data_IF_556509357959
#
_entry.id   IF_556509357959
#
_cell.length_a   1.000
_cell.length_b   1.000
_cell.length_c   1.000
_cell.angle_alpha   90.00
_cell.angle_beta   90.00
_cell.angle_gamma   90.00
#
_symmetry.space_group_name_H-M   'P 1'
#
loop_
_entity.id
_entity.type
_entity.pdbx_description
1 polymer ?
#
# COMPACT_ATOMS: atom_id res chain seq x y z
N UNK A 1 -11.40 -7.44 -3.85
CA UNK A 1 -12.77 -6.83 -3.30
C UNK A 1 -14.07 -7.58 -3.65
N UNK A 2 -15.11 -7.89 -2.82
CA UNK A 2 -16.29 -8.21 -2.99
C UNK A 2 -17.63 -7.79 -2.69
N UNK A 3 -18.86 -9.13 -3.46
CA UNK A 3 -19.81 -8.13 -4.01
C UNK A 3 -20.40 -7.23 -2.74
N UNK A 4 -20.22 -8.08 -1.72
CA UNK A 4 -20.80 -7.03 -0.30
C UNK A 4 -20.37 -5.70 0.35
N UNK A 5 -18.66 -5.49 0.14
CA UNK A 5 -18.29 -4.78 0.12
C UNK A 5 -18.63 -3.66 -0.60
N UNK A 6 -18.22 -4.15 -1.78
CA UNK A 6 -18.73 -2.85 -3.38
C UNK A 6 -20.13 -2.29 -2.99
N UNK A 7 -20.85 -3.28 -2.94
CA UNK A 7 -22.75 -2.34 -2.29
C UNK A 7 -22.92 -1.94 -1.58
N UNK A 8 -22.16 -1.86 -0.04
CA UNK A 8 -22.15 -1.31 0.79
C UNK A 8 -21.17 -0.02 1.00
N UNK A 9 -20.18 0.31 0.56
CA UNK A 9 -19.52 0.98 0.31
C UNK A 9 -18.94 2.04 -0.31
N UNK A 10 -20.05 1.84 -2.01
CA UNK A 10 -19.77 2.39 -3.13
C UNK A 10 -19.06 2.84 -3.28
N UNK A 11 -18.20 2.24 -3.83
CA UNK A 11 -16.68 2.98 -4.60
C UNK A 11 -16.68 3.83 -5.59
N UNK A 12 -16.45 4.93 -5.73
CA UNK A 12 -16.53 5.71 -6.40
C UNK A 12 -15.07 5.33 -7.86
N UNK A 13 -14.16 4.62 -7.46
CA UNK A 13 -13.44 4.16 -8.48
C UNK A 13 -13.19 2.23 -8.07
N UNK A 14 -12.75 2.03 -8.98
CA UNK A 14 -11.97 -0.18 -8.65
C UNK A 14 -10.71 0.63 -10.00
N UNK A 15 -9.58 -0.15 -9.12
CA UNK A 15 -8.83 -0.88 -9.72
C UNK A 15 -8.76 -1.84 -9.56
N UNK A 16 -7.92 -2.40 -11.41
CA UNK A 16 -7.46 -3.73 -11.76
C UNK A 16 -6.39 -4.13 -11.02
N UNK A 17 -6.50 -5.50 -11.25
CA UNK A 17 -5.12 -6.48 -10.73
C UNK A 17 -4.66 -6.59 -12.00
N UNK A 18 -3.26 -7.04 -12.15
CA UNK A 18 -2.16 -7.24 -12.79
C UNK A 18 -2.62 -8.86 -13.24
N UNK A 19 -2.64 -9.27 -12.57
CA UNK A 19 -2.98 -11.31 -13.32
C UNK A 19 -3.84 -11.43 -14.36
N UNK A 20 -3.88 -12.78 -14.77
CA UNK A 20 -5.33 -12.75 -16.10
C UNK A 20 -5.95 -13.63 -15.11
N UNK A 21 -7.06 -13.75 -15.57
CA UNK A 21 -8.53 -14.45 -14.98
C UNK A 21 -9.33 -15.44 -15.98
N UNK A 22 -9.25 -16.46 -16.34
CA UNK A 22 -9.72 -17.33 -18.03
C UNK A 22 -9.03 -16.69 -18.57
N UNK A 23 -7.73 -16.81 -18.46
CA UNK A 23 -6.78 -16.43 -19.68
C UNK A 23 -6.44 -14.83 -19.85
N UNK A 24 -7.24 -14.12 -19.65
CA UNK A 24 -7.50 -12.88 -20.18
C UNK A 24 -6.69 -12.14 -19.08
N UNK A 25 -6.01 -11.11 -19.29
CA UNK A 25 -5.25 -10.00 -18.18
C UNK A 25 -6.63 -9.38 -17.23
N UNK A 26 -7.16 -8.69 -16.53
CA UNK A 26 -7.84 -8.14 -15.38
C UNK A 26 -8.29 -6.94 -16.21
N UNK A 27 -7.40 -6.02 -16.35
CA UNK A 27 -7.37 -4.88 -17.46
C UNK A 27 -8.27 -5.15 -18.92
N UNK A 28 -8.33 -6.37 -19.29
CA UNK A 28 -9.25 -6.24 -20.42
C UNK A 28 -10.64 -7.92 -20.41
N UNK A 29 -10.50 -7.97 -19.24
CA UNK A 29 -11.25 -8.88 -19.09
C UNK A 29 -12.81 -8.27 -19.09
N UNK A 30 -13.34 -8.28 -20.12
CA UNK A 30 -14.49 -7.86 -20.23
C UNK A 30 -16.07 -8.41 -19.77
N UNK A 31 -15.95 -9.85 -19.05
CA UNK A 31 -16.85 -10.68 -18.24
C UNK A 31 -16.76 -9.67 -16.88
N UNK A 32 -15.53 -9.74 -16.93
CA UNK A 32 -15.23 -8.68 -14.85
C UNK A 32 -15.30 -7.72 -14.94
N UNK A 33 -14.69 -7.05 -15.99
CA UNK A 33 -15.63 -5.40 -15.74
C UNK A 33 -16.76 -4.54 -16.26
N UNK A 34 -17.24 -5.26 -17.07
CA UNK A 34 -18.15 -5.17 -17.93
C UNK A 34 -19.81 -5.89 -17.04
N UNK A 35 -19.87 -7.22 -17.50
CA UNK A 35 -20.88 -8.01 -17.24
C UNK A 35 -21.30 -8.32 -15.59
N UNK A 36 -19.92 -8.48 -14.82
CA UNK A 36 -19.84 -8.69 -13.42
C UNK A 36 -20.04 -7.66 -12.76
N UNK A 37 -18.86 -6.59 -12.68
CA UNK A 37 -18.92 -5.24 -12.25
C UNK A 37 -19.80 -4.37 -12.28
N UNK A 38 -20.20 -4.53 -13.52
CA UNK A 38 -21.42 -3.08 -13.84
C UNK A 38 -22.74 -3.57 -13.89
N UNK A 39 -22.98 -5.08 -15.01
CA UNK A 39 -24.07 -5.33 -14.74
C UNK A 39 -24.52 -5.83 -13.55
N UNK A 40 -24.09 -7.01 -13.25
CA UNK A 40 -24.33 -7.85 -11.92
C UNK A 40 -24.32 -7.12 -10.44
N UNK A 41 -23.43 -6.31 -10.43
CA UNK A 41 -23.09 -5.55 -9.41
C UNK A 41 -23.64 -3.90 -9.50
N UNK A 42 -23.97 -3.08 -10.30
CA UNK A 42 -24.34 -2.23 -11.01
C UNK A 42 -23.17 -1.05 -10.66
N UNK A 43 -21.81 -1.45 -10.78
CA UNK A 43 -20.88 -0.49 -10.98
C UNK A 43 -21.23 0.92 -11.41
N UNK A 44 -21.44 2.22 -11.32
CA UNK A 44 -21.07 3.13 -12.15
C UNK A 44 -19.90 4.10 -12.12
N UNK A 45 -19.12 3.57 -11.59
CA UNK A 45 -18.18 4.38 -11.41
C UNK A 45 -16.92 4.41 -12.55
N UNK A 46 -15.46 4.74 -12.44
CA UNK A 46 -14.44 4.00 -13.29
C UNK A 46 -13.60 3.14 -12.79
N UNK A 47 -13.18 2.14 -13.41
CA UNK A 47 -12.08 1.51 -13.56
C UNK A 47 -10.63 2.17 -13.91
N UNK A 48 -9.87 2.12 -13.07
CA UNK A 48 -8.48 2.45 -13.39
C UNK A 48 -7.24 1.19 -13.28
N UNK A 49 -6.33 1.28 -13.85
CA UNK A 49 -5.57 0.34 -14.20
C UNK A 49 -4.19 0.44 -12.81
N UNK A 50 -3.79 -0.67 -12.09
CA UNK A 50 -2.88 -0.72 -11.33
C UNK A 50 -1.47 -0.69 -12.18
N UNK A 51 0.00 -0.24 -11.73
CA UNK A 51 0.66 0.75 -11.90
C UNK A 51 1.26 -0.34 -13.41
N UNK A 52 1.40 -0.13 -14.64
CA UNK A 52 1.90 -0.99 -15.48
C UNK A 52 1.04 -2.00 -15.87
N UNK A 53 -0.25 -1.95 -15.55
CA UNK A 53 -0.93 -3.21 -15.88
C UNK A 53 -1.91 -3.63 -17.13
N UNK A 54 -1.72 -2.56 -17.86
CA UNK A 54 -2.23 -2.62 -19.29
C UNK A 54 -1.46 -2.85 -20.07
N UNK A 55 -1.88 -4.24 -21.21
CA UNK A 55 -0.97 -5.03 -21.61
C UNK A 55 -1.64 -4.47 -23.39
N UNK A 56 -2.89 -4.25 -23.41
CA UNK A 56 -3.75 -3.63 -24.96
C UNK A 56 -4.52 -3.01 -23.90
N UNK A 57 -4.60 -2.07 -24.97
CA UNK A 57 -4.97 -0.66 -24.27
C UNK A 57 -6.46 -0.45 -24.97
N UNK A 58 -7.17 -0.89 -26.02
CA UNK A 58 -7.70 -0.90 -27.24
C UNK A 58 -8.79 -1.87 -26.49
N UNK A 59 -8.12 -3.16 -26.12
CA UNK A 59 -8.68 -4.03 -25.30
C UNK A 59 -9.47 -3.73 -24.31
N UNK A 60 -8.59 -3.46 -23.34
CA UNK A 60 -8.88 -2.43 -21.80
C UNK A 60 -10.21 -1.53 -22.20
N UNK A 61 -10.36 -0.58 -23.43
CA UNK A 61 -11.47 0.37 -23.29
C UNK A 61 -12.36 -0.51 -23.69
N UNK A 62 -12.45 -1.38 -25.03
CA UNK A 62 -13.64 -2.41 -24.88
C UNK A 62 -14.03 -2.82 -24.31
N UNK A 63 -13.64 -3.31 -23.06
CA UNK A 63 -13.82 -4.34 -22.04
C UNK A 63 -14.14 -3.31 -20.79
N UNK A 64 -13.93 -2.10 -20.59
CA UNK A 64 -14.49 -1.35 -19.45
C UNK A 64 -13.32 -0.75 -18.41
N UNK A 65 -11.70 -0.83 -19.21
CA UNK A 65 -10.79 -0.05 -17.99
C UNK A 65 -11.01 1.67 -18.89
N UNK A 66 -11.26 2.47 -18.09
CA UNK A 66 -11.37 3.69 -17.98
C UNK A 66 -9.94 4.39 -18.45
N UNK A 67 -9.27 4.26 -17.41
CA UNK A 67 -8.24 5.46 -16.87
C UNK A 67 -6.80 4.05 -16.87
N UNK A 68 -5.36 4.60 -17.76
CA UNK A 68 -4.33 3.51 -17.27
C UNK A 68 -3.15 4.55 -16.76
N UNK A 69 -2.98 3.70 -15.81
CA UNK A 69 -1.65 3.98 -14.57
C UNK A 69 -0.68 3.27 -15.15
N UNK A 70 0.74 4.06 -15.50
CA UNK A 70 1.02 5.63 -15.28
C UNK A 70 -0.07 5.46 -17.04
N UNK A 71 0.03 6.90 -17.75
CA UNK A 71 -0.03 7.23 -19.04
C UNK A 71 1.59 6.82 -19.83
N UNK A 72 1.39 6.19 -20.81
CA UNK A 72 1.63 5.96 -21.85
C UNK A 72 2.95 6.79 -22.79
N UNK A 73 2.57 8.19 -22.52
CA UNK A 73 3.30 9.04 -22.91
C UNK A 73 2.85 9.54 -24.72
N UNK A 74 1.57 9.31 -24.71
CA UNK A 74 1.01 9.24 -25.91
C UNK A 74 1.33 7.57 -26.81
N UNK A 75 1.70 6.80 -26.38
CA UNK A 75 1.97 5.76 -27.04
C UNK A 75 0.83 4.77 -27.57
N UNK A 76 -0.16 4.31 -26.34
CA UNK A 76 -1.75 3.53 -26.54
C UNK A 76 -2.50 5.21 -26.50
N UNK A 77 -2.34 6.52 -26.77
CA UNK A 77 -3.82 7.49 -27.25
C UNK A 77 -3.24 6.89 -28.98
N UNK A 78 -2.26 7.07 -29.12
CA UNK A 78 -2.41 6.60 -30.95
C UNK A 78 -3.43 5.57 -31.30
N UNK A 79 -2.90 4.45 -30.31
CA UNK A 79 -3.82 3.33 -30.98
C UNK A 79 -5.36 3.07 -30.56
N UNK A 80 -5.41 3.77 -29.56
CA UNK A 80 -6.60 4.08 -29.52
C UNK A 80 -7.29 4.90 -30.75
N UNK A 81 -6.88 5.95 -31.03
CA UNK A 81 -7.43 7.06 -32.58
C UNK A 81 -7.54 5.98 -33.30
N UNK A 82 -6.54 5.44 -34.04
CA UNK A 82 -6.41 4.75 -35.04
C UNK A 82 -7.38 3.31 -34.83
N UNK A 83 -8.03 2.75 -33.58
CA UNK A 83 -8.88 2.02 -33.55
C UNK A 83 -10.04 2.29 -33.68
N UNK A 84 -10.37 3.82 -33.33
CA UNK A 84 -11.59 4.44 -33.65
C UNK A 84 -11.68 4.92 -35.07
N UNK A 85 -10.62 5.02 -35.69
CA UNK A 85 -10.54 5.60 -37.40
C UNK A 85 -10.96 3.94 -37.88
N UNK A 86 -10.45 3.27 -37.70
CA UNK A 86 -10.35 2.10 -38.53
C UNK A 86 -11.63 1.01 -37.97
N UNK A 87 -12.59 1.47 -37.30
CA UNK A 87 -14.11 0.58 -36.88
C UNK A 87 -13.53 -0.31 -35.41
N UNK A 88 -12.29 -0.45 -35.19
CA UNK A 88 -12.21 -1.67 -34.62
C UNK A 88 -12.11 -1.52 -32.95
N UNK A 89 -12.69 0.08 -32.31
CA UNK A 89 -13.44 0.31 -31.36
C UNK A 89 -13.99 1.40 -31.82
N UNK A 90 -15.53 1.26 -30.99
CA UNK A 90 -16.55 2.01 -31.28
C UNK A 90 -16.50 3.03 -31.07
N UNK A 91 -16.80 4.51 -31.66
CA UNK A 91 -16.32 5.85 -30.67
C UNK A 91 -17.55 5.81 -28.95
N UNK A 92 -18.93 5.01 -29.68
CA UNK A 92 -19.45 5.13 -28.10
C UNK A 92 -19.38 4.37 -27.16
N UNK A 93 -18.06 3.41 -27.33
CA UNK A 93 -17.61 2.88 -25.95
C UNK A 93 -16.50 3.83 -25.42
N UNK A 94 -15.29 4.66 -26.32
CA UNK A 94 -15.11 5.56 -26.14
C UNK A 94 -15.68 6.92 -25.04
N UNK A 95 -16.61 7.01 -25.71
CA UNK A 95 -17.65 7.90 -25.12
C UNK A 95 -17.92 7.73 -23.91
N UNK A 96 -18.60 6.85 -23.27
CA UNK A 96 -18.89 5.74 -22.30
C UNK A 96 -17.82 6.28 -21.14
N UNK A 97 -16.56 5.64 -21.43
CA UNK A 97 -15.25 5.47 -20.90
C UNK A 97 -14.66 7.02 -20.19
N UNK A 98 -14.78 8.22 -21.44
CA UNK A 98 -14.96 9.56 -20.78
C UNK A 98 -15.59 10.25 -19.76
N UNK A 99 -16.51 10.02 -20.25
CA UNK A 99 -17.93 10.30 -19.13
C UNK A 99 -18.43 9.75 -18.19
N UNK A 100 -17.35 9.01 -17.76
CA UNK A 100 -17.68 8.13 -16.42
C UNK A 100 -16.64 8.78 -15.31
N UNK A 101 -15.11 8.80 -16.33
CA UNK A 101 -13.83 9.84 -15.54
C UNK A 101 -15.11 10.88 -15.16
N UNK A 102 -15.10 11.80 -16.15
CA UNK A 102 -15.66 13.29 -15.84
C UNK A 102 -16.64 13.65 -15.02
N UNK A 103 -17.80 12.64 -14.73
CA UNK A 103 -18.69 12.44 -13.93
C UNK A 103 -17.97 12.14 -12.51
N UNK A 104 -17.23 11.18 -12.43
CA UNK A 104 -16.40 11.36 -11.08
C UNK A 104 -15.50 12.81 -10.93
N UNK A 105 -15.14 13.37 -11.61
CA UNK A 105 -13.84 14.80 -11.45
C UNK A 105 -15.08 15.26 -11.30
N UNK A 106 -16.36 16.37 -11.68
CA UNK A 106 -17.46 16.73 -11.55
C UNK A 106 -17.62 16.52 -10.05
N UNK A 107 -18.20 15.35 -9.60
CA UNK A 107 -18.29 15.04 -8.10
C UNK A 107 -17.35 15.84 -7.31
N UNK A 108 -16.73 15.22 -7.67
CA UNK A 108 -15.31 15.49 -6.81
C UNK A 108 -15.10 16.89 -6.69
N UNK A 109 -15.10 17.72 -8.01
CA UNK A 109 -14.97 19.37 -7.65
C UNK A 109 -16.30 19.94 -6.85
N UNK A 110 -17.29 19.62 -6.78
CA UNK A 110 -18.68 19.82 -5.90
C UNK A 110 -18.08 19.66 -4.70
N UNK A 111 -17.55 18.63 -4.26
CA UNK A 111 -16.85 18.29 -2.72
C UNK A 111 -15.70 19.12 -2.51
N UNK A 112 -15.17 19.47 -3.01
CA UNK A 112 -13.76 20.47 -2.94
C UNK A 112 -13.71 21.76 -2.29
N UNK A 113 -15.18 22.32 -2.94
CA UNK A 113 -16.15 23.16 -2.39
C UNK A 113 -15.93 23.38 -0.57
N UNK A 114 -15.69 22.15 -0.14
CA UNK A 114 -16.29 21.80 1.18
C UNK A 114 -15.15 22.38 2.16
N UNK A 115 -15.17 23.13 3.23
CA UNK A 115 -14.02 22.72 4.21
C UNK A 115 -13.46 22.01 4.58
N UNK A 116 -12.09 21.49 4.12
CA UNK A 116 -11.49 20.13 4.77
C UNK A 116 -10.85 20.33 6.38
N UNK A 117 -11.27 19.93 7.47
CA UNK A 117 -10.51 19.71 8.72
C UNK A 117 -9.57 18.54 8.21
N UNK A 118 -7.78 19.06 8.59
CA UNK A 118 -6.63 17.99 8.71
C UNK A 118 -6.42 17.78 9.98
N UNK A 119 -6.30 16.95 10.87
CA UNK A 119 -5.57 17.07 11.83
C UNK A 119 -4.65 15.80 11.98
N UNK A 120 -3.29 16.32 11.57
CA UNK A 120 -2.09 15.32 11.78
C UNK A 120 -2.38 14.58 13.34
N UNK A 121 -2.70 15.24 14.63
CA UNK A 121 -1.87 14.92 15.37
C UNK A 121 -2.97 13.56 16.23
N UNK A 122 -4.27 14.00 15.78
CA UNK A 122 -5.41 13.42 16.07
C UNK A 122 -5.12 11.91 14.92
N UNK A 123 -4.86 11.94 13.88
CA UNK A 123 -4.40 10.98 13.04
C UNK A 123 -3.03 9.78 13.63
N UNK A 124 -2.29 11.10 13.34
CA UNK A 124 -1.07 10.26 14.34
C UNK A 124 -1.51 9.51 15.17
N UNK A 125 -2.26 10.04 16.24
CA UNK A 125 -2.42 9.10 17.45
C UNK A 125 -3.13 7.88 17.25
N UNK A 126 -4.39 7.85 15.97
CA UNK A 126 -5.20 7.13 15.66
C UNK A 126 -4.12 5.67 14.97
N UNK A 127 -3.25 6.46 14.30
CA UNK A 127 -1.91 5.37 13.71
C UNK A 127 -1.23 4.38 14.89
N UNK A 128 -1.23 4.72 16.10
CA UNK A 128 -0.42 4.39 17.01
C UNK A 128 -1.17 3.32 17.74
N UNK A 129 -2.16 3.88 18.01
CA UNK A 129 -3.40 2.91 18.54
C UNK A 129 -3.81 1.31 17.81
N UNK A 130 -3.85 2.31 16.46
CA UNK A 130 -3.70 0.83 15.07
C UNK A 130 -2.91 -0.06 15.41
N UNK A 131 -1.82 0.64 15.27
CA UNK A 131 -0.57 -0.43 15.39
C UNK A 131 -0.22 -1.30 16.84
N UNK A 132 -0.52 -0.76 17.44
CA UNK A 132 -0.70 -1.43 19.29
C UNK A 132 -1.41 -2.74 19.18
N UNK A 133 -3.06 -2.44 18.58
CA UNK A 133 -3.49 -3.39 18.17
C UNK A 133 -3.35 -4.57 17.03
N UNK A 134 -2.37 -4.23 16.19
CA UNK A 134 -1.81 -4.97 15.19
C UNK A 134 -0.85 -5.89 15.60
N UNK A 135 -0.31 -5.58 16.93
CA UNK A 135 0.68 -6.51 17.58
C UNK A 135 0.09 -7.99 17.80
N UNK A 136 0.82 -9.22 17.40
CA UNK A 136 0.50 -10.33 17.52
C UNK A 136 1.23 -11.07 18.61
N UNK A 137 1.32 -10.74 20.21
CA UNK A 137 1.96 -11.93 20.69
C UNK A 137 1.77 -13.22 20.43
N UNK A 138 2.79 -13.77 20.26
CA UNK A 138 2.98 -15.53 19.53
C UNK A 138 3.10 -16.41 20.82
N UNK A 139 4.13 -16.24 21.60
CA UNK A 139 4.73 -16.97 22.97
C UNK A 139 5.36 -15.89 23.76
N UNK A 140 4.88 -15.68 25.35
CA UNK A 140 5.37 -15.08 26.65
C UNK A 140 5.59 -16.51 27.20
N UNK A 141 6.67 -16.53 28.35
CA UNK A 141 7.28 -17.12 28.63
C UNK A 141 7.67 -16.16 30.26
N UNK A 142 6.76 -15.40 30.31
CA UNK A 142 7.76 -14.63 31.33
C UNK A 142 8.62 -13.21 31.01
N UNK A 143 9.10 -13.11 30.31
CA UNK A 143 9.91 -12.01 29.43
C UNK A 143 9.11 -10.61 29.37
N UNK A 144 8.28 -10.56 29.30
CA UNK A 144 7.21 -9.62 29.19
C UNK A 144 5.96 -9.57 29.94
N UNK A 145 5.52 -8.75 30.76
CA UNK A 145 6.37 -7.16 30.45
C UNK A 145 7.49 -6.80 30.59
N UNK A 146 8.41 -5.89 30.17
CA UNK A 146 9.61 -5.75 30.70
C UNK A 146 9.49 -4.65 31.91
N UNK A 147 10.29 -4.82 32.65
CA UNK A 147 9.89 -4.16 34.43
C UNK A 147 11.50 -2.95 34.41
N UNK A 148 10.57 -1.76 35.12
CA UNK A 148 12.10 -0.76 35.44
C UNK A 148 13.22 -1.51 35.64
N UNK A 149 14.19 -0.97 35.75
CA UNK A 149 15.17 -1.24 36.28
C UNK A 149 16.16 -2.48 35.53
N UNK A 150 15.53 -3.19 34.92
CA UNK A 150 16.21 -4.54 34.15
C UNK A 150 17.24 -3.46 32.28
N UNK A 151 18.07 -3.82 33.10
CA UNK A 151 18.96 -3.74 31.65
C UNK A 151 18.63 -4.58 30.25
N UNK A 152 18.37 -3.84 29.43
CA UNK A 152 18.01 -4.32 28.10
C UNK A 152 18.89 -4.02 27.08
N UNK A 153 19.16 -5.29 26.18
CA UNK A 153 19.51 -4.64 25.24
C UNK A 153 18.63 -5.20 24.20
N UNK A 154 18.99 -3.82 23.07
CA UNK A 154 18.22 -3.74 21.80
C UNK A 154 19.36 -4.43 20.72
N UNK A 155 19.25 -5.40 20.23
CA UNK A 155 19.70 -5.67 19.13
C UNK A 155 18.87 -5.98 18.01
N UNK A 156 20.09 -5.57 16.25
CA UNK A 156 19.06 -5.39 15.28
C UNK A 156 19.04 -3.52 14.59
N UNK A 157 19.33 -3.40 13.72
CA UNK A 157 19.51 -1.72 12.87
C UNK A 157 17.75 -2.06 12.80
N UNK A 158 17.02 -2.42 12.75
CA UNK A 158 15.57 -1.72 12.24
C UNK A 158 15.12 -1.48 13.87
N UNK A 159 16.31 -1.68 15.18
CA UNK A 159 15.31 -0.82 16.54
C UNK A 159 15.79 0.52 16.11
N UNK A 160 16.62 1.34 15.78
CA UNK A 160 16.68 2.47 14.95
C UNK A 160 16.42 3.17 13.60
N UNK A 161 16.81 2.09 12.70
CA UNK A 161 16.14 2.62 11.57
C UNK A 161 15.39 1.82 11.17
N UNK A 162 13.67 1.96 11.75
CA UNK A 162 12.59 0.25 11.66
C UNK A 162 12.29 0.45 10.09
N UNK A 163 12.46 -0.82 9.49
CA UNK A 163 11.62 -1.11 8.16
C UNK A 163 9.99 -1.27 7.90
N UNK A 164 9.60 -0.13 7.74
CA UNK A 164 8.20 0.12 7.79
C UNK A 164 7.85 0.36 6.64
N UNK A 165 7.88 0.71 5.49
CA UNK A 165 7.66 1.07 4.20
C UNK A 165 8.29 0.14 3.21
N UNK A 166 7.46 -0.12 2.19
CA UNK A 166 8.19 -1.05 1.33
C UNK A 166 8.00 -0.03 -0.30
N UNK A 167 8.25 -0.45 -1.53
CA UNK A 167 8.79 0.63 -2.42
C UNK A 167 7.82 0.96 -2.87
N UNK A 168 7.50 1.76 -4.14
CA UNK A 168 6.41 2.15 -4.91
C UNK A 168 5.89 3.10 -4.34
N UNK A 169 4.62 3.01 -4.08
CA UNK A 169 3.51 3.75 -3.71
C UNK A 169 2.97 3.70 -2.37
N UNK A 170 3.89 2.86 -1.31
CA UNK A 170 4.26 2.31 -0.13
C UNK A 170 4.72 3.45 0.33
N UNK A 171 5.84 4.49 0.07
CA UNK A 171 6.68 4.95 0.13
C UNK A 171 6.29 6.32 0.61
N UNK A 172 5.95 6.75 1.65
CA UNK A 172 5.58 8.04 1.85
C UNK A 172 6.01 8.88 3.32
N UNK A 173 5.87 10.33 2.70
CA UNK A 173 6.82 11.10 3.67
C UNK A 173 5.80 11.20 4.95
N UNK A 174 6.48 10.31 5.90
CA UNK A 174 6.21 10.77 7.63
C UNK A 174 7.50 10.75 8.20
N UNK A 175 7.01 10.89 9.43
CA UNK A 175 8.05 11.27 10.92
C UNK A 175 8.12 9.45 11.07
N UNK A 176 9.00 8.45 11.65
CA UNK A 176 9.16 7.36 11.87
C UNK A 176 9.63 7.80 13.27
N UNK A 177 8.65 7.17 14.32
CA UNK A 177 9.68 6.85 15.55
C UNK A 177 9.61 5.56 15.63
N UNK A 178 11.36 5.49 15.91
CA UNK A 178 11.98 3.84 16.32
C UNK A 178 12.13 3.47 16.92
N UNK A 179 12.21 2.53 18.07
CA UNK A 179 12.38 1.88 19.03
C UNK A 179 13.29 2.21 19.85
N UNK A 180 14.09 3.18 19.52
CA UNK A 180 15.18 3.74 20.00
C UNK A 180 14.71 5.11 20.61
N UNK A 181 14.12 5.77 19.47
CA UNK A 181 12.90 7.25 20.28
C UNK A 181 12.31 6.48 21.06
N UNK A 182 11.57 5.79 21.09
CA UNK A 182 10.00 4.94 21.55
C UNK A 182 10.89 4.88 23.63
N UNK A 183 12.36 4.24 22.95
CA UNK A 183 13.04 4.01 24.75
C UNK A 183 13.56 5.62 24.80
N UNK A 184 13.81 6.39 24.31
CA UNK A 184 14.39 7.67 25.04
C UNK A 184 13.09 8.32 25.85
N UNK A 185 11.80 8.58 24.76
CA UNK A 185 10.86 9.18 25.59
C UNK A 185 9.79 9.08 26.59
N UNK A 186 10.46 7.02 27.01
CA UNK A 186 9.44 6.67 27.96
C UNK A 186 10.65 6.57 29.23
N UNK A 187 11.75 7.33 29.01
CA UNK A 187 13.33 7.30 29.95
C UNK A 187 13.54 5.79 30.57
N UNK A 188 13.99 5.22 29.11
CA UNK A 188 14.31 3.82 29.20
C UNK A 188 15.73 3.77 28.56
N UNK A 189 16.54 3.30 29.72
CA UNK A 189 17.79 3.42 29.03
C UNK A 189 18.40 2.37 28.39
N UNK A 190 18.26 2.11 27.04
CA UNK A 190 18.71 0.55 26.77
C UNK A 190 20.25 0.78 26.17
N UNK A 191 20.77 -0.75 25.87
CA UNK A 191 22.12 -0.41 25.33
C UNK A 191 21.85 -0.59 23.53
N UNK A 192 22.05 -0.46 22.93
CA UNK A 192 21.98 -0.87 21.53
C UNK A 192 23.32 -1.39 20.57
N UNK A 193 22.75 -2.24 19.53
CA UNK A 193 23.85 -2.95 18.73
C UNK A 193 23.50 -3.44 17.57
N UNK A 194 24.01 -2.76 16.17
CA UNK A 194 23.01 -3.14 15.13
C UNK A 194 23.42 -4.76 14.72
N UNK A 195 24.10 -5.33 15.35
CA UNK A 195 24.20 -7.22 15.46
C UNK A 195 24.11 -7.62 14.11
N UNK A 196 23.81 -6.98 12.87
CA UNK A 196 24.24 -7.86 11.28
C UNK A 196 24.03 -6.09 10.48
N UNK A 197 24.17 -6.36 9.11
CA UNK A 197 24.32 -5.25 8.44
C UNK A 197 22.76 -4.98 7.65
N UNK A 198 22.19 -4.06 7.88
CA UNK A 198 20.57 -4.20 7.52
C UNK A 198 21.01 -4.25 5.51
N UNK A 199 21.70 -3.55 4.92
CA UNK A 199 21.91 -3.52 3.39
C UNK A 199 22.06 -4.30 2.43
N UNK A 200 22.52 -5.99 3.30
CA UNK A 200 23.26 -7.08 2.71
C UNK A 200 23.31 -8.05 3.10
N UNK A 201 23.07 -9.19 2.74
CA UNK A 201 22.97 -10.45 2.99
C UNK A 201 24.18 -11.24 3.57
N UNK A 202 24.94 -10.61 4.26
CA UNK A 202 26.16 -11.08 5.07
C UNK A 202 26.24 -11.54 6.33
N UNK A 203 26.99 -12.42 6.62
CA UNK A 203 27.74 -12.27 8.47
C UNK A 203 28.20 -11.93 8.42
N UNK A 204 28.54 -10.65 9.49
CA UNK A 204 29.70 -9.73 10.25
C UNK A 204 29.79 -10.39 11.63
N UNK A 205 30.71 -10.90 11.67
CA UNK A 205 31.14 -11.88 12.79
C UNK A 205 31.82 -11.16 14.01
N UNK A 206 32.23 -9.76 13.47
CA UNK A 206 32.63 -8.94 14.80
C UNK A 206 30.99 -8.12 15.32
N UNK A 207 30.25 -7.80 14.39
CA UNK A 207 28.92 -7.31 14.90
C UNK A 207 28.11 -8.04 15.65
N UNK A 208 27.91 -9.28 15.02
CA UNK A 208 27.66 -10.68 15.55
C UNK A 208 28.00 -11.27 17.03
N UNK A 209 29.53 -11.17 17.32
CA UNK A 209 30.30 -11.35 18.94
C UNK A 209 29.86 -9.98 19.42
N UNK A 210 29.86 -8.56 19.41
CA UNK A 210 29.08 -7.61 20.22
C UNK A 210 28.19 -7.94 20.18
N UNK A 211 26.64 -8.36 19.35
CA UNK A 211 25.81 -8.61 20.16
C UNK A 211 25.71 -9.91 21.17
N UNK A 212 26.08 -10.51 20.81
CA UNK A 212 26.60 -11.56 22.01
C UNK A 212 26.89 -10.96 23.21
N UNK A 213 27.88 -10.46 23.34
CA UNK A 213 28.35 -9.59 24.44
C UNK A 213 27.35 -8.83 25.13
N UNK A 214 26.62 -8.07 24.44
CA UNK A 214 25.58 -6.97 24.61
C UNK A 214 24.65 -7.95 25.44
N UNK A 215 24.10 -9.05 24.59
CA UNK A 215 23.08 -9.63 25.07
C UNK A 215 23.55 -10.24 26.73
N UNK A 216 24.48 -10.71 26.97
CA UNK A 216 25.23 -11.64 27.92
C UNK A 216 25.06 -10.65 29.40
N UNK A 217 25.67 -9.27 29.02
CA UNK A 217 25.24 -8.15 29.89
C UNK A 217 24.01 -7.84 29.92
N UNK A 218 23.04 -8.05 29.85
CA UNK A 218 21.67 -7.53 29.80
C UNK A 218 20.74 -8.54 30.63
N UNK A 219 19.96 -8.40 30.96
CA UNK A 219 18.83 -8.93 32.21
C UNK A 219 17.59 -9.39 30.64
N UNK A 220 17.83 -8.91 29.68
CA UNK A 220 17.22 -9.02 28.27
C UNK A 220 17.53 -8.95 27.04
N UNK A 221 17.34 -9.51 25.99
CA UNK A 221 17.70 -8.79 24.74
C UNK A 221 16.35 -8.70 23.94
N UNK A 222 16.40 -7.87 23.49
CA UNK A 222 15.43 -7.70 22.09
C UNK A 222 15.92 -7.74 21.07
N UNK A 223 15.75 -8.36 20.25
CA UNK A 223 16.16 -8.57 18.75
C UNK A 223 14.58 -8.36 17.68
N UNK A 224 15.51 -7.13 16.83
CA UNK A 224 14.95 -6.53 15.67
C UNK A 224 15.24 -7.28 14.35
N UNK A 225 14.50 -7.99 13.83
CA UNK A 225 15.04 -8.70 12.40
C UNK A 225 13.92 -8.90 11.52
#
# INVERSE_FOLDING_TARGET
MCIRDRKKARPWTVMCSYNRLNGAYASENKPLLTDILRGAWGFDGFVMSDWGAVNDRVKGVAAGLELEMPGSGGVYDRKIIEAVQNGTLDIGVLDKAVARILNIVLRAADLAKLPAVFDHAADHKLAVELAKQSAVLLRNLGALPLHKGQKVAYIGAFADHPRYQGGGSSHVNTTAISAMDAAIMNDRRVSYIEGFPADRDQRDEAEFLRAVTAAEAADVAVIFA
#
